data_IF_652178845680
#
_entry.id   IF_652178845680
#
_cell.length_a   1.000
_cell.length_b   1.000
_cell.length_c   1.000
_cell.angle_alpha   90.00
_cell.angle_beta   90.00
_cell.angle_gamma   90.00
#
_symmetry.space_group_name_H-M   'P 1'
#
loop_
_entity.id
_entity.type
_entity.pdbx_description
1 polymer ?
#
# COMPACT_ATOMS: atom_id res chain seq x y z
N UNK A 1 -3.83 9.80 -2.32
CA UNK A 1 -4.49 10.52 -1.58
C UNK A 1 -6.14 10.07 -1.14
N UNK A 2 -6.28 9.42 0.47
CA UNK A 2 -7.33 8.83 0.80
C UNK A 2 -9.10 9.85 0.92
N UNK A 3 -8.45 11.22 0.68
CA UNK A 3 -9.72 12.14 0.43
C UNK A 3 -10.68 11.68 -1.10
N UNK A 4 -9.47 11.12 -2.09
CA UNK A 4 -10.32 10.76 -3.37
C UNK A 4 -9.87 9.54 -3.82
N UNK A 5 -10.98 8.40 -3.23
CA UNK A 5 -11.08 7.21 -3.46
C UNK A 5 -10.56 6.52 -5.06
N UNK A 6 -11.13 7.01 -5.37
CA UNK A 6 -11.07 6.66 -7.12
C UNK A 6 -10.18 6.94 -7.96
N UNK A 7 -9.55 7.54 -7.12
CA UNK A 7 -8.17 8.48 -7.54
C UNK A 7 -6.64 8.83 -6.86
N UNK A 8 -6.39 7.81 -5.85
CA UNK A 8 -6.06 7.40 -4.47
C UNK A 8 -4.04 7.63 -4.82
N UNK A 9 -3.76 6.66 -5.85
CA UNK A 9 -2.49 6.76 -6.19
C UNK A 9 -2.23 8.27 -6.60
N UNK A 10 -1.43 9.00 -5.81
CA UNK A 10 -0.67 9.82 -6.38
C UNK A 10 0.88 10.07 -6.96
N UNK A 11 1.19 8.69 -6.44
CA UNK A 11 2.62 8.67 -6.73
C UNK A 11 3.12 7.46 -6.48
N UNK A 12 4.03 7.10 -7.89
CA UNK A 12 4.79 5.44 -8.08
C UNK A 12 6.01 5.91 -8.69
N UNK A 13 6.94 4.88 -7.52
CA UNK A 13 8.06 4.76 -8.56
C UNK A 13 8.30 2.89 -8.07
N UNK A 14 8.77 2.61 -9.23
CA UNK A 14 9.15 1.26 -10.18
C UNK A 14 8.07 0.63 -10.15
N UNK A 15 7.66 -0.62 -10.41
CA UNK A 15 6.59 -1.74 -11.46
C UNK A 15 6.00 -2.76 -10.92
N UNK A 16 6.58 -3.11 -9.73
CA UNK A 16 6.43 -4.35 -9.25
C UNK A 16 4.84 -4.43 -9.05
N UNK A 17 4.04 -3.60 -8.61
CA UNK A 17 2.38 -4.04 -8.13
C UNK A 17 1.73 -3.38 -9.74
N UNK A 18 2.22 -2.85 -10.43
CA UNK A 18 1.55 -2.46 -11.73
C UNK A 18 0.29 -1.11 -11.54
N UNK A 19 0.87 -0.77 -10.30
CA UNK A 19 0.17 0.61 -9.93
C UNK A 19 0.54 1.97 -11.25
N UNK A 20 -0.80 2.93 -11.18
CA UNK A 20 -0.29 3.92 -12.21
C UNK A 20 -0.65 5.09 -11.32
N UNK A 21 -0.54 6.39 -11.32
CA UNK A 21 -0.89 7.67 -10.75
C UNK A 21 -2.32 7.73 -11.54
N UNK A 22 -3.20 8.58 -10.49
CA UNK A 22 -4.64 8.15 -10.71
C UNK A 22 -5.12 6.72 -10.28
N UNK A 23 -4.66 6.07 -10.51
CA UNK A 23 -5.39 4.77 -10.09
C UNK A 23 -6.19 4.74 -8.46
N UNK A 24 -7.03 3.78 -8.51
CA UNK A 24 -7.87 3.60 -7.61
C UNK A 24 -7.31 3.54 -6.41
N UNK A 25 -7.97 2.96 -5.22
CA UNK A 25 -7.65 2.99 -3.40
C UNK A 25 -7.23 1.36 -3.59
N UNK A 26 -6.28 0.99 -3.18
CA UNK A 26 -5.88 -1.00 -3.01
C UNK A 26 -6.79 -1.37 -1.44
N UNK A 27 -7.66 -2.52 -1.58
CA UNK A 27 -7.76 -3.35 -0.43
C UNK A 27 -7.01 -2.60 0.71
N UNK A 28 -6.05 -3.01 0.95
CA UNK A 28 -5.57 -2.10 1.97
C UNK A 28 -5.49 -0.65 2.41
N UNK A 29 -5.83 0.00 1.05
CA UNK A 29 -5.94 1.35 1.29
C UNK A 29 -7.50 1.75 2.35
N UNK A 30 -8.20 0.80 1.96
CA UNK A 30 -9.71 0.78 2.09
C UNK A 30 -9.93 0.20 3.40
N UNK A 31 -8.58 -1.01 4.01
CA UNK A 31 -8.99 -1.25 5.53
C UNK A 31 -8.59 0.17 6.14
N UNK A 32 -7.07 0.77 5.79
CA UNK A 32 -6.78 1.67 6.51
C UNK A 32 -7.64 3.13 6.84
N UNK A 33 -8.11 3.35 5.55
CA UNK A 33 -9.53 4.31 5.32
C UNK A 33 -10.58 4.01 6.40
N UNK A 34 -10.96 2.62 6.21
CA UNK A 34 -12.12 2.82 7.71
C UNK A 34 -11.90 2.11 8.96
N UNK A 35 -10.33 2.26 8.95
CA UNK A 35 -9.90 2.31 10.37
C UNK A 35 -10.12 4.04 11.03
N UNK A 36 -10.08 5.17 9.70
CA UNK A 36 -9.46 6.46 10.36
C UNK A 36 -8.52 6.42 10.56
N UNK A 37 -8.52 7.74 11.52
CA UNK A 37 -7.43 8.05 12.54
C UNK A 37 -7.48 7.13 13.48
N UNK A 38 -7.25 5.74 13.77
CA UNK A 38 -7.02 4.57 14.68
C UNK A 38 -5.99 4.20 13.75
N UNK A 39 -6.07 4.17 12.54
CA UNK A 39 -5.16 3.28 11.52
C UNK A 39 -3.73 3.19 11.96
N UNK A 40 -2.66 2.43 11.67
CA UNK A 40 -1.26 1.76 12.50
C UNK A 40 -0.81 1.62 11.40
N UNK A 41 0.67 1.66 11.39
CA UNK A 41 1.33 0.84 10.80
C UNK A 41 0.80 -0.37 10.12
N UNK A 42 1.64 -0.37 9.01
CA UNK A 42 1.15 -2.75 8.76
C UNK A 42 2.65 -2.62 7.87
N UNK A 43 3.72 -3.48 8.68
CA UNK A 43 4.56 -3.51 8.38
C UNK A 43 5.10 -5.14 7.93
N UNK A 44 6.18 -4.95 7.28
CA UNK A 44 6.53 -6.49 6.76
C UNK A 44 5.84 -7.75 6.73
N UNK A 45 4.36 -7.28 5.95
CA UNK A 45 3.73 -8.66 5.89
C UNK A 45 3.64 -9.07 4.46
N UNK A 46 3.44 -10.03 4.18
CA UNK A 46 3.20 -10.77 2.80
C UNK A 46 2.21 -10.81 2.21
N UNK A 47 2.13 -10.62 0.32
CA UNK A 47 1.26 -10.56 -0.06
C UNK A 47 2.05 -11.21 -1.76
N UNK A 48 0.10 -11.58 -2.41
CA UNK A 48 0.64 -12.11 -3.43
C UNK A 48 -0.44 -11.03 -4.23
N UNK A 49 0.56 -10.86 -5.91
CA UNK A 49 -0.37 -10.36 -7.15
C UNK A 49 -0.88 -11.04 -7.70
N UNK A 50 -1.95 -10.64 -8.46
CA UNK A 50 -3.18 -11.35 -8.95
C UNK A 50 -1.99 -12.26 -9.81
N UNK A 51 -1.02 -11.90 -10.59
CA UNK A 51 0.28 -12.94 -11.09
C UNK A 51 0.68 -13.56 -10.90
N UNK A 52 0.64 -13.76 -8.91
CA UNK A 52 1.25 -14.59 -8.32
C UNK A 52 2.77 -14.34 -7.78
N UNK A 53 3.13 -13.30 -7.92
CA UNK A 53 4.20 -12.74 -7.38
C UNK A 53 3.89 -12.44 -5.65
N UNK A 54 5.07 -13.24 -5.51
CA UNK A 54 5.10 -12.81 -3.67
C UNK A 54 6.01 -11.86 -3.26
N UNK A 55 5.00 -10.93 -3.03
CA UNK A 55 5.29 -9.50 -2.34
C UNK A 55 5.89 -9.38 -0.89
N UNK A 56 6.56 -8.87 -0.26
CA UNK A 56 7.03 -8.59 0.78
C UNK A 56 6.64 -6.83 1.08
N UNK A 57 5.56 -6.08 1.60
CA UNK A 57 4.93 -5.11 1.87
C UNK A 57 5.07 -4.41 3.18
N UNK A 58 4.89 -3.42 3.03
CA UNK A 58 4.64 -2.61 4.29
C UNK A 58 3.94 -1.29 3.98
N UNK A 59 2.78 -0.76 4.81
CA UNK A 59 2.08 0.30 4.33
C UNK A 59 2.31 1.54 6.06
N UNK A 60 2.99 2.27 5.81
CA UNK A 60 3.59 3.16 6.55
C UNK A 60 1.85 4.37 6.32
N UNK A 61 1.44 5.07 7.51
CA UNK A 61 0.57 5.79 7.75
C UNK A 61 0.46 7.43 7.38
N UNK A 62 0.07 7.91 6.23
CA UNK A 62 0.45 9.38 6.47
C UNK A 62 -0.69 10.26 6.97
N UNK A 63 0.08 11.68 7.99
CA UNK A 63 -0.83 12.00 8.73
C UNK A 63 -0.46 13.92 8.95
N UNK A 64 -1.14 14.41 8.56
CA UNK A 64 -1.10 16.01 8.78
C UNK A 64 -0.88 16.22 10.34
N UNK A 65 -0.73 17.98 10.50
CA UNK A 65 -0.43 18.17 11.68
C UNK A 65 -1.54 17.98 12.71
N UNK A 66 -2.64 17.91 12.10
CA UNK A 66 -4.02 17.36 13.01
C UNK A 66 -4.35 16.00 13.68
N UNK A 67 -3.09 15.45 13.18
CA UNK A 67 -3.07 13.92 13.47
C UNK A 67 -3.93 13.07 12.75
N UNK A 68 -5.13 13.41 11.17
CA UNK A 68 -6.00 13.25 10.58
C UNK A 68 -5.34 12.24 9.80
N UNK A 69 -5.33 11.05 9.43
CA UNK A 69 -4.93 10.21 8.09
C UNK A 69 -5.93 10.62 6.98
N UNK A 70 -4.49 11.43 6.34
CA UNK A 70 -4.86 11.61 4.77
C UNK A 70 -4.35 10.73 3.90
N UNK A 71 -3.12 9.39 3.83
CA UNK A 71 -2.46 8.53 2.86
C UNK A 71 -2.01 7.74 3.56
N UNK A 72 -1.25 6.82 2.66
CA UNK A 72 -0.01 5.97 3.13
C UNK A 72 1.52 5.89 2.11
N UNK A 73 2.01 5.79 2.95
CA UNK A 73 3.34 5.02 2.00
C UNK A 73 3.54 3.48 1.81
N UNK A 74 3.27 3.35 0.71
CA UNK A 74 3.48 1.69 0.11
C UNK A 74 5.02 1.27 0.10
N UNK A 75 5.38 0.53 0.49
CA UNK A 75 6.55 -0.53 -0.18
C UNK A 75 6.85 -1.68 -0.25
N UNK A 76 7.19 -2.11 -1.17
CA UNK A 76 6.53 -3.40 -1.91
C UNK A 76 7.86 -3.80 -2.47
N UNK A 77 8.31 -5.21 -2.31
CA UNK A 77 9.46 -5.82 -2.49
C UNK A 77 9.08 -7.41 -2.91
N UNK A 78 9.39 -7.55 -4.47
CA UNK A 78 9.54 -8.87 -4.59
C UNK A 78 10.25 -10.18 -4.33
N UNK A 79 10.25 -11.05 -3.61
CA UNK A 79 10.67 -11.48 -2.77
C UNK A 79 10.14 -13.24 -3.28
N UNK A 80 9.87 -13.50 -4.39
CA UNK A 80 9.79 -14.53 -5.07
C UNK A 80 10.47 -15.60 -5.30
N UNK A 81 12.47 -14.87 -5.33
CA UNK A 81 13.37 -15.61 -5.69
C UNK A 81 14.07 -16.04 -4.04
N UNK A 82 13.59 -15.11 -3.07
CA UNK A 82 14.44 -15.63 -1.56
C UNK A 82 13.29 -16.90 -1.30
N UNK A 83 11.95 -16.43 -1.52
CA UNK A 83 11.05 -17.58 -1.09
C UNK A 83 11.27 -19.02 -2.15
N UNK A 84 11.83 -19.17 -2.89
CA UNK A 84 12.15 -20.40 -3.20
C UNK A 84 13.34 -21.12 -3.38
N UNK A 85 14.35 -20.38 -2.32
CA UNK A 85 15.97 -20.86 -2.50
C UNK A 85 15.50 -21.65 -1.14
N UNK A 86 14.65 -21.84 -0.22
CA UNK A 86 13.90 -22.50 0.54
C UNK A 86 13.91 -23.87 0.86
#
# INVERSE_FOLDING_TARGET
DYRTPEHSVVAVAGSVTGRTVGGAMSEIGMRVLARGDDARDELNYVTRTPDGTLLKSSTMVLRDSTDSVFGALCVNLDVTAVDRAH
#
